data_IF_198505662222
#
_entry.id   IF_198505662222
#
_cell.length_a   1.000
_cell.length_b   1.000
_cell.length_c   1.000
_cell.angle_alpha   90.00
_cell.angle_beta   90.00
_cell.angle_gamma   90.00
#
_symmetry.space_group_name_H-M   'P 1'
#
loop_
_entity.id
_entity.type
_entity.pdbx_description
1 polymer ?
#
# COMPACT_ATOMS: atom_id res chain seq x y z
N UNK A 1 19.81 28.44 -35.49
CA UNK A 1 20.69 29.16 -35.29
C UNK A 1 21.30 29.15 -34.21
N UNK A 2 22.31 29.49 -33.74
CA UNK A 2 22.94 29.79 -32.32
C UNK A 2 24.15 30.37 -32.08
N UNK A 3 24.40 31.76 -32.29
CA UNK A 3 25.07 33.01 -32.60
C UNK A 3 25.44 33.34 -31.39
N UNK A 4 26.84 33.44 -31.05
CA UNK A 4 27.22 33.95 -29.52
C UNK A 4 28.31 34.87 -30.13
N UNK A 5 28.93 35.65 -28.72
CA UNK A 5 30.38 36.12 -29.37
C UNK A 5 31.04 35.96 -27.70
N UNK A 6 32.16 35.00 -28.37
CA UNK A 6 33.45 35.47 -27.10
C UNK A 6 34.06 36.10 -26.48
N UNK A 7 34.73 36.09 -25.28
CA UNK A 7 35.05 37.32 -24.52
C UNK A 7 36.71 37.69 -25.67
N UNK A 8 36.82 37.66 -26.64
CA UNK A 8 37.61 38.07 -27.90
C UNK A 8 37.14 38.83 -29.08
N UNK A 9 36.11 39.30 -29.09
CA UNK A 9 34.71 39.47 -30.04
C UNK A 9 34.55 38.56 -30.83
N UNK A 10 35.26 37.89 -30.86
CA UNK A 10 34.61 36.52 -32.31
C UNK A 10 33.43 36.40 -32.48
N UNK A 11 32.80 36.35 -33.35
CA UNK A 11 31.30 36.03 -33.64
C UNK A 11 31.28 34.39 -34.07
N UNK A 12 30.61 33.81 -33.18
CA UNK A 12 30.70 31.83 -33.63
C UNK A 12 29.17 32.14 -34.18
N UNK A 13 29.14 31.41 -34.85
CA UNK A 13 27.80 30.79 -35.66
C UNK A 13 27.91 29.17 -35.77
N UNK A 14 26.78 28.67 -35.08
CA UNK A 14 26.72 26.99 -34.88
C UNK A 14 25.43 27.39 -35.12
N UNK A 15 25.03 26.10 -36.28
CA UNK A 15 24.00 25.54 -36.82
C UNK A 15 23.96 24.10 -36.32
N UNK A 16 23.01 24.24 -35.22
CA UNK A 16 22.86 22.44 -34.80
C UNK A 16 21.59 21.94 -34.96
N UNK A 17 21.01 21.02 -35.48
CA UNK A 17 19.53 20.21 -35.42
C UNK A 17 18.75 20.69 -33.93
N UNK A 18 17.70 21.54 -34.01
CA UNK A 18 16.95 20.81 -32.98
C UNK A 18 16.60 19.91 -32.32
N UNK A 19 17.17 19.84 -31.21
CA UNK A 19 16.64 18.32 -31.05
C UNK A 19 15.66 17.74 -30.25
N UNK A 20 14.48 18.67 -29.96
CA UNK A 20 13.42 18.79 -29.37
C UNK A 20 12.98 19.17 -27.98
N UNK A 21 11.74 19.46 -27.64
CA UNK A 21 11.46 19.97 -26.06
C UNK A 21 12.13 19.00 -25.87
N UNK A 22 11.10 17.79 -25.86
CA UNK A 22 11.14 16.51 -24.79
C UNK A 22 12.42 15.51 -24.57
N UNK A 23 13.00 15.69 -26.26
CA UNK A 23 14.43 14.59 -26.14
C UNK A 23 15.68 15.72 -25.04
N UNK A 24 15.08 17.04 -25.13
CA UNK A 24 15.75 17.92 -24.47
C UNK A 24 15.81 17.93 -22.61
N UNK A 25 14.62 17.68 -22.51
CA UNK A 25 13.89 18.15 -21.40
C UNK A 25 14.78 16.67 -20.44
N UNK A 26 14.11 15.57 -21.23
CA UNK A 26 14.89 14.47 -20.77
C UNK A 26 16.01 13.85 -20.73
N UNK A 27 16.68 14.48 -21.53
CA UNK A 27 18.11 14.45 -21.26
C UNK A 27 19.07 14.98 -20.53
N UNK A 28 18.08 17.02 -20.08
CA UNK A 28 18.79 17.13 -18.71
C UNK A 28 18.11 17.05 -17.35
N UNK A 29 17.46 15.93 -17.56
CA UNK A 29 16.58 15.18 -16.25
C UNK A 29 17.61 14.08 -15.78
N UNK A 30 17.80 13.58 -17.27
CA UNK A 30 19.20 12.20 -16.54
C UNK A 30 20.79 12.46 -16.66
N UNK A 31 21.03 13.50 -17.19
CA UNK A 31 22.33 14.08 -16.91
C UNK A 31 22.81 14.78 -16.05
N UNK A 32 21.78 15.99 -15.54
CA UNK A 32 22.08 16.77 -14.32
C UNK A 32 21.85 16.58 -12.96
N UNK A 33 23.58 17.09 -12.36
CA UNK A 33 24.19 16.99 -11.14
C UNK A 33 23.47 17.61 -10.01
N UNK A 34 22.27 18.91 -10.30
CA UNK A 34 21.76 19.44 -9.71
C UNK A 34 20.48 19.00 -9.15
N UNK A 35 20.34 18.69 -8.30
CA UNK A 35 19.12 18.65 -7.32
C UNK A 35 18.04 19.14 -7.39
N UNK A 36 18.32 20.70 -7.60
CA UNK A 36 16.95 21.62 -7.84
C UNK A 36 16.20 21.34 -9.37
N UNK A 37 17.22 21.30 -10.12
CA UNK A 37 17.02 21.31 -11.39
C UNK A 37 16.01 19.88 -11.65
N UNK A 38 16.48 18.78 -11.32
CA UNK A 38 16.19 17.45 -11.26
C UNK A 38 14.92 17.67 -10.59
N UNK A 39 14.26 18.52 -9.37
CA UNK A 39 13.19 18.60 -8.98
C UNK A 39 12.29 19.34 -9.90
N UNK A 40 12.68 20.30 -9.93
CA UNK A 40 11.85 21.19 -11.09
C UNK A 40 11.53 20.37 -12.43
N UNK A 41 12.83 19.34 -12.90
CA UNK A 41 12.47 18.60 -14.06
C UNK A 41 10.98 17.72 -13.75
N UNK A 42 11.26 17.11 -12.72
CA UNK A 42 9.99 16.04 -12.47
C UNK A 42 8.89 16.26 -12.26
N UNK A 43 8.40 17.77 -12.14
CA UNK A 43 7.31 18.10 -12.12
C UNK A 43 6.37 17.66 -13.10
N UNK A 44 7.55 17.42 -14.54
CA UNK A 44 6.94 17.58 -15.54
C UNK A 44 6.81 16.06 -16.26
N UNK A 45 7.12 15.06 -15.10
CA UNK A 45 7.01 13.66 -15.30
C UNK A 45 5.92 12.91 -14.59
N UNK A 46 5.42 12.03 -15.24
CA UNK A 46 4.32 11.47 -14.33
C UNK A 46 4.95 9.87 -14.52
N UNK A 47 4.45 9.18 -13.30
CA UNK A 47 4.61 7.67 -13.09
C UNK A 47 3.63 6.88 -13.83
N UNK A 48 4.68 5.58 -14.75
CA UNK A 48 4.06 4.91 -16.00
C UNK A 48 5.20 3.82 -15.24
N UNK A 49 3.86 2.23 -15.53
CA UNK A 49 3.97 1.18 -15.00
C UNK A 49 5.42 0.61 -16.12
N UNK A 50 6.52 0.07 -15.59
CA UNK A 50 7.77 -0.25 -15.95
C UNK A 50 7.29 -1.06 -17.53
N UNK A 51 7.78 -0.80 -18.73
CA UNK A 51 8.03 -1.71 -19.94
C UNK A 51 8.22 -3.01 -19.76
N UNK A 52 8.99 -3.78 -18.92
CA UNK A 52 10.16 -4.57 -18.70
C UNK A 52 9.27 -5.38 -17.98
N UNK A 53 9.05 -5.09 -17.07
CA UNK A 53 8.84 -5.81 -15.84
C UNK A 53 6.88 -5.97 -15.52
N UNK A 54 6.26 -4.69 -16.65
CA UNK A 54 4.39 -4.35 -16.58
C UNK A 54 3.64 -3.51 -14.78
N UNK A 55 5.45 -2.87 -14.31
CA UNK A 55 4.92 -2.68 -13.10
C UNK A 55 5.09 -3.93 -11.95
N UNK A 56 5.58 -4.73 -12.35
CA UNK A 56 5.45 -5.80 -11.38
C UNK A 56 6.64 -6.21 -10.33
N UNK A 57 7.27 -5.16 -10.81
CA UNK A 57 8.83 -4.86 -9.93
C UNK A 57 9.72 -5.86 -9.59
N UNK A 58 8.71 -7.35 -10.71
CA UNK A 58 10.18 -8.08 -10.04
C UNK A 58 11.23 -8.61 -11.58
N UNK A 59 12.03 -9.26 -11.62
CA UNK A 59 13.01 -9.98 -12.49
C UNK A 59 12.51 -10.89 -13.60
N UNK A 60 12.73 -11.06 -14.67
CA UNK A 60 12.02 -12.12 -15.53
C UNK A 60 11.48 -14.00 -15.01
N UNK A 61 12.64 -14.10 -14.24
CA UNK A 61 12.68 -15.39 -13.50
C UNK A 61 11.52 -15.76 -12.49
N UNK A 62 11.43 -14.72 -11.77
CA UNK A 62 10.46 -14.33 -10.36
C UNK A 62 9.02 -14.61 -11.21
N UNK A 63 8.93 -13.98 -11.87
CA UNK A 63 7.55 -13.82 -12.69
C UNK A 63 7.16 -14.78 -13.29
N UNK A 64 8.04 -15.83 -13.68
CA UNK A 64 7.56 -17.11 -14.33
C UNK A 64 7.30 -18.25 -13.05
N UNK A 65 7.33 -18.06 -11.85
CA UNK A 65 7.22 -19.19 -11.03
C UNK A 65 6.00 -18.57 -10.64
N UNK A 66 5.04 -19.78 -10.45
CA UNK A 66 3.62 -19.84 -10.25
C UNK A 66 3.16 -21.10 -9.35
N UNK A 67 2.01 -20.44 -8.21
CA UNK A 67 1.50 -20.97 -7.62
C UNK A 67 0.44 -21.75 -8.05
N UNK A 68 -0.11 -23.04 -8.51
CA UNK A 68 -1.11 -23.49 -9.35
C UNK A 68 -0.59 -22.64 -10.91
N UNK A 69 -1.75 -21.37 -10.54
CA UNK A 69 -2.17 -21.11 -12.22
C UNK A 69 -1.72 -19.55 -11.99
N UNK A 70 -1.55 -18.71 -10.84
CA UNK A 70 -0.91 -17.39 -10.73
C UNK A 70 0.40 -17.14 -10.07
N UNK A 71 0.92 -16.20 -11.02
CA UNK A 71 2.23 -15.77 -10.51
C UNK A 71 1.64 -14.65 -9.45
N UNK A 72 3.27 -14.27 -8.29
CA UNK A 72 3.08 -13.40 -7.45
C UNK A 72 2.36 -11.85 -7.80
N UNK A 73 2.63 -11.62 -9.09
CA UNK A 73 2.49 -10.46 -9.58
C UNK A 73 0.91 -10.40 -9.67
N UNK A 74 0.43 -11.29 -10.47
CA UNK A 74 -1.15 -11.57 -10.29
C UNK A 74 -1.63 -11.59 -8.73
N UNK A 75 -1.67 -12.25 -7.57
CA UNK A 75 -1.82 -12.44 -6.57
C UNK A 75 -1.43 -11.18 -5.92
N UNK A 76 -0.64 -9.88 -6.34
CA UNK A 76 -0.40 -8.89 -5.70
C UNK A 76 -1.15 -7.79 -6.08
N UNK A 77 -1.94 -8.10 -7.35
CA UNK A 77 -2.88 -7.10 -7.98
C UNK A 77 -4.09 -7.23 -7.73
N UNK A 78 -4.38 -8.34 -7.66
CA UNK A 78 -6.10 -8.41 -7.38
C UNK A 78 -6.43 -8.19 -5.68
N UNK A 79 -7.08 -7.96 -5.47
CA UNK A 79 -8.38 -7.51 -4.62
C UNK A 79 -7.48 -8.31 -3.01
N UNK A 80 -7.73 -7.71 -2.15
CA UNK A 80 -7.52 -8.37 -1.13
C UNK A 80 -8.66 -9.08 -0.90
N UNK A 81 -9.62 -9.13 -1.07
CA UNK A 81 -10.80 -10.02 -0.90
C UNK A 81 -10.75 -11.09 -1.95
N UNK A 82 -10.30 -10.70 -2.86
CA UNK A 82 -10.09 -12.13 -4.01
C UNK A 82 -9.09 -12.74 -3.86
N UNK A 83 -7.90 -12.26 -3.18
CA UNK A 83 -6.91 -13.02 -2.75
C UNK A 83 -7.27 -14.09 -1.20
N UNK A 84 -8.07 -13.81 -0.16
CA UNK A 84 -8.44 -14.71 0.43
C UNK A 84 -9.14 -15.58 0.06
N UNK A 85 -9.77 -15.27 -1.00
CA UNK A 85 -10.84 -16.30 -1.94
C UNK A 85 -9.59 -17.30 -2.46
N UNK A 86 -8.91 -16.79 -2.75
CA UNK A 86 -7.90 -17.46 -3.87
C UNK A 86 -7.16 -18.57 -2.49
N UNK A 87 -6.70 -18.25 -1.71
CA UNK A 87 -5.92 -18.72 -0.93
C UNK A 87 -6.85 -19.76 -0.03
N UNK A 88 -8.41 -19.25 0.55
CA UNK A 88 -9.00 -20.03 0.99
C UNK A 88 -9.46 -21.45 0.05
N UNK A 89 -9.15 -21.38 -1.51
CA UNK A 89 -9.78 -22.00 -2.71
C UNK A 89 -8.62 -22.87 -2.79
N UNK A 90 -7.02 -22.71 -2.42
CA UNK A 90 -5.67 -23.10 -2.47
C UNK A 90 -5.20 -24.70 -1.94
N UNK A 91 -5.63 -25.62 -2.66
CA UNK A 91 -4.94 -26.97 -1.78
C UNK A 91 -4.13 -27.50 -3.14
N UNK A 92 -3.29 -27.79 -2.05
CA UNK A 92 -1.82 -28.60 -3.13
C UNK A 92 -1.41 -29.71 -2.76
N UNK A 93 -1.14 -30.70 -3.32
CA UNK A 93 -1.52 -32.28 -3.15
C UNK A 93 0.40 -32.72 -2.62
N UNK A 94 0.59 -33.78 -2.09
CA UNK A 94 1.77 -34.60 -1.49
C UNK A 94 2.60 -33.61 -0.50
N UNK A 95 3.85 -33.72 -0.63
CA UNK A 95 4.97 -33.38 0.56
C UNK A 95 4.79 -31.59 0.04
N UNK A 96 4.45 -30.81 -1.36
CA UNK A 96 4.65 -29.42 -1.25
C UNK A 96 3.31 -28.94 -0.49
N UNK A 97 2.22 -29.67 -0.53
CA UNK A 97 0.61 -29.19 0.56
C UNK A 97 1.87 -29.53 1.76
N UNK A 98 2.00 -30.06 2.39
CA UNK A 98 2.37 -30.07 3.31
C UNK A 98 3.46 -29.36 4.14
N UNK A 99 4.28 -28.96 3.59
CA UNK A 99 5.32 -27.76 3.74
C UNK A 99 4.37 -26.45 3.87
N UNK A 100 4.20 -26.22 2.62
CA UNK A 100 2.96 -24.75 2.11
C UNK A 100 1.52 -24.64 2.84
N UNK A 101 0.91 -25.44 3.81
CA UNK A 101 0.10 -25.48 4.40
C UNK A 101 -0.21 -24.57 6.08
N UNK A 102 0.96 -24.92 6.57
CA UNK A 102 1.54 -23.75 7.54
C UNK A 102 1.56 -21.87 6.88
N UNK A 103 2.12 -22.07 5.96
CA UNK A 103 2.20 -20.84 5.01
C UNK A 103 1.03 -20.27 5.21
N UNK A 104 0.45 -20.99 4.26
CA UNK A 104 -1.54 -20.69 3.79
C UNK A 104 -1.99 -20.45 4.89
N UNK A 105 -1.82 -21.00 6.14
CA UNK A 105 -2.84 -20.26 7.03
C UNK A 105 -2.39 -19.42 7.40
N UNK A 106 -1.23 -18.94 7.74
CA UNK A 106 -0.76 -17.21 8.02
C UNK A 106 -1.05 -16.39 6.96
N UNK A 107 -1.02 -16.96 5.71
CA UNK A 107 -2.07 -15.89 4.69
C UNK A 107 -3.07 -15.67 4.93
N UNK A 108 -3.38 -16.78 4.88
CA UNK A 108 -5.28 -16.81 4.76
C UNK A 108 -5.49 -15.83 6.38
N UNK A 109 -4.99 -15.92 7.30
CA UNK A 109 -5.06 -15.33 8.56
C UNK A 109 -5.09 -13.62 8.45
N UNK A 110 -3.30 -13.33 7.75
CA UNK A 110 -3.47 -11.95 7.37
C UNK A 110 -4.56 -11.47 6.18
N UNK A 111 -4.82 -11.97 5.56
CA UNK A 111 -5.91 -12.00 4.60
C UNK A 111 -7.23 -11.01 5.43
N UNK A 112 -7.64 -12.19 5.70
CA UNK A 112 -8.83 -12.20 6.90
C UNK A 112 -9.33 -10.97 7.76
N UNK A 113 -7.51 -10.39 8.52
CA UNK A 113 -7.94 -9.22 9.33
C UNK A 113 -8.16 -8.09 8.73
N UNK A 114 -7.62 -8.40 7.72
CA UNK A 114 -7.74 -7.03 6.64
C UNK A 114 -9.03 -6.81 5.93
N UNK A 115 -9.79 -8.05 5.52
CA UNK A 115 -10.64 -7.97 5.09
C UNK A 115 -11.63 -7.79 5.99
N UNK A 116 -11.82 -8.02 7.14
CA UNK A 116 -12.86 -7.64 8.65
C UNK A 116 -12.66 -6.60 8.77
N UNK A 117 -11.44 -5.41 8.79
CA UNK A 117 -11.37 -4.21 8.97
C UNK A 117 -11.71 -3.10 7.99
N UNK A 118 -12.10 -3.96 6.53
CA UNK A 118 -12.98 -3.58 5.50
C UNK A 118 -11.94 -2.97 4.76
N UNK A 119 -10.73 -3.47 3.96
CA UNK A 119 -9.68 -3.27 3.21
C UNK A 119 -10.06 -4.11 2.10
N UNK A 120 -11.18 -4.70 2.18
CA UNK A 120 -11.07 -5.81 0.92
C UNK A 120 -11.19 -5.37 -0.53
N UNK A 121 -11.33 -4.22 -0.36
CA UNK A 121 -11.12 -3.44 -1.87
C UNK A 121 -9.71 -3.31 -2.70
N UNK A 122 -8.80 -3.19 -1.56
CA UNK A 122 -7.54 -2.67 -2.11
C UNK A 122 -7.03 -3.48 -2.14
N UNK A 123 -5.79 -3.65 -3.11
CA UNK A 123 -4.75 -4.61 -4.10
C UNK A 123 -3.26 -4.97 -2.47
N UNK A 124 -2.62 -5.83 -2.67
CA UNK A 124 -1.07 -5.52 -1.73
C UNK A 124 -0.59 -4.67 -2.60
N UNK A 125 -0.48 -4.72 -3.86
CA UNK A 125 0.22 -4.00 -4.89
C UNK A 125 0.17 -2.30 -4.50
N UNK A 126 -0.97 -2.22 -3.96
CA UNK A 126 -1.06 -0.52 -3.85
C UNK A 126 -0.01 0.21 -2.96
N UNK A 127 0.52 1.34 -3.38
CA UNK A 127 1.49 1.98 -2.49
C UNK A 127 0.93 2.62 -1.48
N UNK A 128 2.27 2.48 -0.36
CA UNK A 128 1.40 3.06 0.55
C UNK A 128 1.23 4.78 0.91
N UNK A 129 1.80 5.46 -0.30
CA UNK A 129 2.05 6.94 -0.12
C UNK A 129 0.63 7.13 -0.36
N UNK A 130 -0.32 6.53 -0.97
CA UNK A 130 -1.68 6.77 -1.81
C UNK A 130 -2.75 6.31 -1.00
N UNK A 131 -2.37 5.80 0.00
CA UNK A 131 -3.18 5.46 1.64
C UNK A 131 -4.10 6.54 1.82
N UNK A 132 -5.86 6.38 2.06
CA UNK A 132 -5.90 7.71 3.37
C UNK A 132 -5.15 7.28 4.54
N UNK A 133 -5.64 8.32 5.43
CA UNK A 133 -5.36 7.90 6.77
C UNK A 133 -5.70 7.34 6.92
N UNK A 134 -7.28 7.08 7.30
CA UNK A 134 -8.39 5.47 7.87
C UNK A 134 -7.60 4.66 6.96
N UNK A 135 -7.76 4.38 6.21
CA UNK A 135 -6.75 3.29 5.16
C UNK A 135 -5.52 2.84 5.86
N UNK A 136 -4.30 3.61 5.90
CA UNK A 136 -3.68 3.43 6.59
C UNK A 136 -3.65 2.81 8.40
N UNK A 137 -4.31 3.72 9.14
CA UNK A 137 -4.80 3.28 10.39
C UNK A 137 -5.38 1.85 10.48
N UNK A 138 -6.50 1.46 9.57
CA UNK A 138 -6.72 0.06 9.59
C UNK A 138 -5.83 -1.18 9.13
N UNK A 139 -4.92 -0.79 8.58
CA UNK A 139 -4.16 -1.75 7.69
C UNK A 139 -3.19 -1.39 9.19
N UNK A 140 -2.90 -0.90 9.86
CA UNK A 140 -2.02 -0.77 11.23
C UNK A 140 -2.90 -1.72 12.16
N UNK A 141 -3.91 -1.40 12.53
CA UNK A 141 -4.78 -2.00 13.24
C UNK A 141 -4.91 -3.90 13.13
N UNK A 142 -4.93 -3.81 11.63
CA UNK A 142 -5.17 -5.73 11.02
C UNK A 142 -3.79 -6.34 11.53
N UNK A 143 -2.56 -5.44 11.08
CA UNK A 143 -1.24 -5.85 11.51
C UNK A 143 -1.15 -6.52 13.35
N UNK A 144 -1.44 -5.28 14.09
CA UNK A 144 -1.57 -5.23 15.24
C UNK A 144 -2.49 -6.55 15.84
N UNK A 145 -3.56 -7.17 15.09
CA UNK A 145 -4.45 -8.56 15.66
C UNK A 145 -4.15 -9.20 14.87
N UNK A 146 -2.96 -9.44 13.95
CA UNK A 146 -2.45 -10.61 13.54
C UNK A 146 -0.99 -10.69 14.05
N UNK A 147 -0.32 -9.79 14.83
CA UNK A 147 0.81 -10.12 16.09
C UNK A 147 0.30 -10.80 17.10
N UNK A 148 -1.20 -11.03 17.61
CA UNK A 148 -1.44 -11.77 18.62
C UNK A 148 -0.58 -11.69 20.41
N UNK A 149 -0.54 -10.29 19.87
CA UNK A 149 0.30 -9.61 21.52
C UNK A 149 -0.85 -10.09 22.36
N UNK A 150 -0.59 -9.93 23.63
CA UNK A 150 -1.48 -9.96 24.84
C UNK A 150 -1.28 -8.98 25.82
N UNK A 151 -1.85 -8.76 26.49
CA UNK A 151 -1.40 -7.42 27.77
C UNK A 151 -0.52 -6.45 27.31
N UNK A 152 -1.36 -6.28 26.24
CA UNK A 152 -0.37 -4.45 25.41
C UNK A 152 -2.02 -3.79 25.26
N UNK A 153 -1.71 -2.18 26.08
CA UNK A 153 -2.92 -1.14 26.18
C UNK A 153 -2.48 -0.61 24.38
N UNK A 154 -3.75 -0.70 23.61
CA UNK A 154 -3.92 0.00 22.66
C UNK A 154 -4.73 1.28 22.67
N UNK A 155 -3.93 2.11 22.44
CA UNK A 155 -5.11 3.71 21.99
C UNK A 155 -5.48 3.92 20.68
N UNK A 156 -6.30 4.35 20.32
CA UNK A 156 -7.23 4.35 19.21
C UNK A 156 -7.84 5.83 19.09
N UNK A 157 -7.50 6.49 18.12
CA UNK A 157 -8.23 7.99 18.22
C UNK A 157 -9.25 7.78 16.68
N UNK A 158 -10.28 8.02 16.99
CA UNK A 158 -11.53 7.98 16.01
C UNK A 158 -11.37 6.68 14.72
N UNK A 159 -11.54 5.33 15.42
CA UNK A 159 -11.23 4.53 13.95
C UNK A 159 -12.36 4.29 13.47
N UNK A 160 -13.29 4.86 13.77
CA UNK A 160 -14.63 4.49 12.18
C UNK A 160 -14.49 6.05 11.95
N UNK A 161 -13.50 6.54 11.54
CA UNK A 161 -13.32 7.90 10.60
C UNK A 161 -13.79 7.47 9.33
N UNK A 162 -14.52 8.08 8.19
CA UNK A 162 -14.44 7.45 6.56
C UNK A 162 -14.64 5.96 6.41
N UNK A 163 -15.17 5.21 7.58
CA UNK A 163 -16.03 3.94 7.20
C UNK A 163 -17.34 3.78 6.96
N UNK A 164 -17.68 3.57 5.91
CA UNK A 164 -19.72 3.49 5.80
C UNK A 164 -20.00 2.39 7.01
N UNK A 165 -21.21 2.92 7.41
CA UNK A 165 -22.05 2.69 8.74
C UNK A 165 -21.80 0.62 8.67
N UNK A 166 -21.92 0.22 7.68
CA UNK A 166 -22.45 -1.13 7.80
C UNK A 166 -21.11 -1.98 8.03
N UNK A 167 -19.55 -1.26 7.67
CA UNK A 167 -18.17 -2.01 8.18
C UNK A 167 -17.70 -1.39 9.48
N UNK A 168 -18.76 -0.60 9.90
CA UNK A 168 -18.41 -0.16 11.87
C UNK A 168 -18.78 -1.52 12.60
N UNK A 169 -19.41 -2.00 12.30
CA UNK A 169 -20.19 -3.36 13.17
C UNK A 169 -18.78 -4.33 13.02
N UNK A 170 -18.39 -4.72 11.50
CA UNK A 170 -17.29 -5.52 11.50
C UNK A 170 -15.95 -4.80 12.39
N UNK A 171 -15.67 -3.62 12.23
CA UNK A 171 -14.35 -3.00 12.79
C UNK A 171 -14.75 -3.22 14.69
N UNK A 172 -15.99 -3.05 15.05
CA UNK A 172 -16.21 -3.34 16.40
C UNK A 172 -15.95 -4.60 16.83
N UNK A 173 -16.49 -5.53 16.45
CA UNK A 173 -16.41 -7.22 16.17
C UNK A 173 -14.90 -7.06 16.42
N UNK A 174 -13.82 -6.41 15.52
CA UNK A 174 -12.10 -6.85 15.81
C UNK A 174 -11.81 -6.08 16.78
N UNK A 175 -12.00 -4.95 17.23
CA UNK A 175 -12.08 -3.93 18.28
C UNK A 175 -12.36 -5.34 19.81
N UNK A 176 -13.09 -5.93 19.35
CA UNK A 176 -13.58 -6.89 21.17
C UNK A 176 -12.90 -8.01 20.83
N UNK A 177 -12.98 -8.62 19.92
CA UNK A 177 -11.82 -9.65 19.86
C UNK A 177 -10.18 -9.17 20.28
N UNK A 178 -10.01 -8.05 19.37
CA UNK A 178 -8.43 -7.49 20.43
C UNK A 178 -8.33 -7.32 21.93
N UNK A 179 -9.33 -7.35 22.11
CA UNK A 179 -9.54 -6.96 24.08
C UNK A 179 -9.89 -8.76 24.16
N UNK A 180 -10.62 -9.30 23.96
CA UNK A 180 -10.81 -10.57 24.44
C UNK A 180 -9.51 -11.25 24.09
N UNK A 181 -8.40 -11.28 23.53
CA UNK A 181 -7.18 -11.52 23.54
C UNK A 181 -6.42 -11.47 24.69
N UNK A 182 -7.12 -10.64 25.46
CA UNK A 182 -6.45 -10.21 27.21
C UNK A 182 -5.65 -9.27 26.79
N UNK A 183 -5.81 -7.93 26.07
CA UNK A 183 -5.55 -6.31 25.33
C UNK A 183 -6.12 -5.82 26.44
N UNK A 184 -5.73 -4.41 26.64
CA UNK A 184 -7.14 -3.29 26.85
C UNK A 184 -6.73 -1.84 25.65
N UNK A 185 -7.95 -1.98 25.54
CA UNK A 185 -8.49 -1.37 24.26
C UNK A 185 -9.14 -0.30 24.60
N UNK A 186 -8.43 0.92 24.64
CA UNK A 186 -8.58 2.62 25.01
C UNK A 186 -9.11 2.72 23.44
N UNK A 187 -10.31 3.78 22.95
CA UNK A 187 -10.72 4.23 22.48
C UNK A 187 -11.44 5.80 22.32
N UNK A 188 -10.62 6.71 21.50
CA UNK A 188 -11.40 7.94 21.57
C UNK A 188 -12.54 7.95 20.29
N UNK A 189 -13.56 8.15 20.84
CA UNK A 189 -15.04 7.84 19.83
C UNK A 189 -16.51 9.07 20.47
N UNK A 190 -17.15 9.05 19.14
CA UNK A 190 -18.34 9.72 19.16
C UNK A 190 -19.30 8.92 18.16
N UNK A 191 -19.11 7.69 17.87
CA UNK A 191 -20.38 6.70 17.61
C UNK A 191 -20.83 6.20 18.57
N UNK A 192 -22.42 6.73 18.48
CA UNK A 192 -23.53 5.84 19.10
C UNK A 192 -23.22 4.25 19.25
N UNK A 193 -22.95 3.51 18.17
CA UNK A 193 -22.67 2.40 18.53
C UNK A 193 -22.03 1.88 18.56
N UNK A 194 -20.18 2.48 18.71
CA UNK A 194 -18.85 2.16 19.69
C UNK A 194 -19.60 2.16 20.71
N UNK A 195 -19.92 3.64 21.63
CA UNK A 195 -20.38 3.89 23.12
C UNK A 195 -21.63 2.79 23.82
N UNK A 196 -22.66 2.38 22.68
CA UNK A 196 -23.07 1.27 22.88
C UNK A 196 -22.26 -0.06 23.58
N UNK A 197 -21.87 -0.37 22.67
CA UNK A 197 -20.89 -1.76 22.57
C UNK A 197 -19.58 -1.36 23.70
N UNK A 198 -19.60 -0.58 24.31
CA UNK A 198 -18.59 -0.39 25.30
C UNK A 198 -18.59 -0.47 26.65
N UNK A 199 -17.50 -1.64 27.09
CA UNK A 199 -17.72 -1.98 28.50
C UNK A 199 -17.43 -1.11 29.59
N UNK A 200 -16.98 0.01 28.99
CA UNK A 200 -17.02 1.15 30.50
C UNK A 200 -16.75 1.85 29.66
N UNK A 201 -17.43 3.36 29.92
CA UNK A 201 -17.28 4.65 28.92
C UNK A 201 -16.72 5.49 30.23
N UNK A 202 -16.12 6.22 29.80
CA UNK A 202 -15.26 8.10 30.56
C UNK A 202 -15.47 8.77 29.32
N UNK A 203 -16.68 9.55 29.92
CA UNK A 203 -16.96 10.80 29.41
C UNK A 203 -16.37 12.24 30.06
N UNK A 204 -15.52 12.71 28.53
CA UNK A 204 -14.39 14.12 28.97
C UNK A 204 -14.73 14.74 27.81
N UNK A 205 -15.00 15.86 28.82
CA UNK A 205 -15.19 17.56 28.48
C UNK A 205 -14.64 17.92 29.87
N UNK A 206 -14.56 19.74 29.73
CA UNK A 206 -14.99 20.70 30.70
C UNK A 206 -16.36 20.17 31.38
#
# INVERSE_FOLDING_TARGET
DLSYIDERGRKHTRVQPFEGILPHLERRYRETESNYVRDDLAQYLSNAACDACDGSRLNEISRHVRVKDKTIADITRMSIGDAESYYQGLNLEGAKGEIADKIFKEIRERLHFLVSVGLNYLSLARSAETLSGGEAQRIRLASQIGAGLMGVMYVLDEPSIGLHQRDNDRLLQTLIRLRDLGNTVLVVEHDEDAIRAADHIIDIGP
#
